data_IF_496874989523
#
_entry.id   IF_496874989523
#
_cell.length_a   1.000
_cell.length_b   1.000
_cell.length_c   1.000
_cell.angle_alpha   90.00
_cell.angle_beta   90.00
_cell.angle_gamma   90.00
#
_symmetry.space_group_name_H-M   'P 1'
#
loop_
_entity.id
_entity.type
_entity.pdbx_description
1 polymer ?
#
# COMPACT_ATOMS: atom_id res chain seq x y z
N UNK A 1 -17.49 20.59 -0.04
CA UNK A 1 -17.18 19.05 0.33
C UNK A 1 -17.43 18.54 -0.78
N UNK A 2 -16.70 17.34 -1.34
CA UNK A 2 -16.98 17.09 -2.69
C UNK A 2 -17.21 15.39 -1.84
N UNK A 3 -17.93 14.10 -3.00
CA UNK A 3 -17.76 12.97 -2.96
C UNK A 3 -16.60 12.09 -3.32
N UNK A 4 -16.30 11.46 -2.85
CA UNK A 4 -15.27 10.41 -2.95
C UNK A 4 -15.61 9.71 -4.43
N UNK A 5 -16.40 9.15 -4.68
CA UNK A 5 -17.00 8.54 -5.90
C UNK A 5 -16.53 9.49 -7.33
N UNK A 6 -16.16 10.91 -6.91
CA UNK A 6 -15.39 11.75 -8.03
C UNK A 6 -13.70 11.09 -8.49
N UNK A 7 -13.75 10.99 -7.22
CA UNK A 7 -11.87 10.04 -7.62
C UNK A 7 -11.92 8.92 -8.64
N UNK A 8 -12.94 8.42 -8.38
CA UNK A 8 -13.03 7.40 -9.80
C UNK A 8 -13.60 7.32 -10.79
N UNK A 9 -13.93 8.13 -11.37
CA UNK A 9 -14.30 8.53 -12.94
C UNK A 9 -13.33 8.19 -13.81
N UNK A 10 -13.44 7.42 -14.25
CA UNK A 10 -12.43 7.21 -15.10
C UNK A 10 -11.38 6.36 -14.50
N UNK A 11 -11.40 5.60 -13.47
CA UNK A 11 -10.76 4.79 -13.12
C UNK A 11 -10.95 3.20 -13.74
N UNK A 12 -10.28 2.34 -14.34
CA UNK A 12 -10.67 1.02 -15.01
C UNK A 12 -9.90 0.11 -14.58
N UNK A 13 -9.85 -0.86 -14.17
CA UNK A 13 -9.04 -2.28 -13.20
C UNK A 13 -7.67 -2.08 -14.09
N UNK A 14 -6.72 -1.75 -13.77
CA UNK A 14 -5.40 -2.10 -14.35
C UNK A 14 -5.02 -3.36 -15.13
N UNK A 15 -5.53 -4.85 -14.38
CA UNK A 15 -4.78 -6.08 -14.91
C UNK A 15 -6.32 -7.10 -15.45
N UNK A 16 -5.89 -7.86 -16.55
CA UNK A 16 -7.20 -8.87 -17.09
C UNK A 16 -6.77 -9.99 -16.47
N UNK A 17 -5.91 -10.37 -15.34
CA UNK A 17 -5.79 -11.34 -14.08
C UNK A 17 -7.24 -10.92 -13.41
N UNK A 18 -8.26 -11.88 -13.69
CA UNK A 18 -9.19 -11.50 -12.11
C UNK A 18 -8.70 -11.45 -10.64
N UNK A 19 -7.42 -12.63 -10.37
CA UNK A 19 -7.33 -12.51 -8.83
C UNK A 19 -6.90 -11.72 -8.31
N UNK A 20 -5.83 -10.87 -9.38
CA UNK A 20 -4.73 -10.15 -8.97
C UNK A 20 -5.65 -8.52 -9.10
N UNK A 21 -6.82 -8.46 -9.74
CA UNK A 21 -7.44 -7.10 -10.20
C UNK A 21 -7.81 -6.26 -8.78
N UNK A 22 -7.34 -5.04 -8.88
CA UNK A 22 -7.74 -3.98 -7.54
C UNK A 22 -9.05 -3.41 -8.28
N UNK A 23 -10.62 -3.29 -7.79
CA UNK A 23 -11.29 -2.79 -8.12
C UNK A 23 -11.60 -1.35 -7.60
N UNK A 24 -11.85 -0.23 -8.61
CA UNK A 24 -11.84 1.09 -7.80
C UNK A 24 -12.91 1.18 -7.25
N UNK A 25 -13.05 1.27 -5.89
CA UNK A 25 -13.93 1.71 -5.09
C UNK A 25 -13.98 2.51 -3.96
N UNK A 26 -14.76 3.33 -3.72
CA UNK A 26 -14.31 4.36 -2.07
C UNK A 26 -13.47 4.13 -1.44
N UNK A 27 -13.49 3.18 -0.67
CA UNK A 27 -12.53 3.08 -0.13
C UNK A 27 -10.74 2.84 -0.63
N UNK A 28 -10.51 2.43 -1.82
CA UNK A 28 -9.39 2.46 -2.72
C UNK A 28 -8.80 4.09 -3.43
N UNK A 29 -9.92 5.02 -3.29
CA UNK A 29 -9.96 6.47 -3.34
C UNK A 29 -8.79 6.95 -2.42
N UNK A 30 -10.12 6.72 -1.04
CA UNK A 30 -9.75 7.23 0.39
C UNK A 30 -8.17 6.93 0.56
N UNK A 31 -8.28 5.63 0.61
CA UNK A 31 -6.69 4.79 1.15
C UNK A 31 -5.79 5.57 0.48
N UNK A 32 -5.50 5.78 -0.95
CA UNK A 32 -5.13 6.51 -1.88
C UNK A 32 -4.12 7.60 -1.57
N UNK A 33 -5.42 8.61 -1.38
CA UNK A 33 -5.44 9.53 -0.80
C UNK A 33 -4.82 10.01 0.27
N UNK A 34 -4.93 9.07 1.53
CA UNK A 34 -4.30 9.29 3.24
C UNK A 34 -2.82 8.74 2.30
N UNK A 35 -2.50 7.70 1.63
CA UNK A 35 -1.32 7.26 1.81
C UNK A 35 -0.24 8.66 0.93
N UNK A 36 -0.91 8.85 0.02
CA UNK A 36 -0.29 10.10 -1.10
C UNK A 36 0.07 11.11 -0.09
N UNK A 37 -1.10 11.71 0.35
CA UNK A 37 -0.55 12.73 1.70
C UNK A 37 -0.01 12.31 2.67
N UNK A 38 0.52 11.32 3.07
CA UNK A 38 1.61 10.66 4.80
C UNK A 38 2.72 10.60 3.40
N UNK A 39 2.92 10.32 2.62
CA UNK A 39 4.14 10.02 1.48
C UNK A 39 4.86 11.58 1.34
N UNK A 40 4.27 12.05 0.69
CA UNK A 40 4.48 13.48 0.84
C UNK A 40 4.89 14.03 1.48
N UNK A 41 4.44 13.98 3.12
CA UNK A 41 5.35 14.67 4.39
C UNK A 41 6.16 13.97 4.85
N UNK A 42 6.34 12.87 4.42
CA UNK A 42 6.96 11.62 5.71
C UNK A 42 6.39 11.76 6.67
N UNK A 43 5.14 11.56 6.80
CA UNK A 43 4.42 11.13 7.90
C UNK A 43 4.17 9.35 7.68
N UNK A 44 4.37 8.51 9.08
CA UNK A 44 4.06 7.25 9.24
C UNK A 44 2.86 6.62 9.06
N UNK A 45 2.39 6.12 8.70
CA UNK A 45 0.88 6.24 8.56
C UNK A 45 1.01 4.35 8.66
N UNK A 46 -0.49 3.68 9.51
CA UNK A 46 -0.74 2.36 9.84
C UNK A 46 -2.09 2.44 9.02
N UNK A 47 -2.36 0.81 8.42
CA UNK A 47 -3.60 1.02 8.13
C UNK A 47 -4.36 -0.44 9.10
N UNK A 48 -5.21 -0.71 9.84
CA UNK A 48 -5.80 -1.50 10.37
C UNK A 48 -7.30 -1.86 9.89
N UNK A 49 -7.92 -3.13 10.34
CA UNK A 49 -9.00 -3.52 10.32
C UNK A 49 -8.88 -5.21 9.89
N UNK A 50 -9.76 -5.39 9.59
CA UNK A 50 -10.37 -7.30 9.65
C UNK A 50 -9.52 -7.90 8.23
N UNK A 51 -8.95 -8.92 8.66
CA UNK A 51 -8.69 -9.70 7.20
C UNK A 51 -9.45 -9.82 5.77
N UNK A 52 -8.67 -10.31 4.98
CA UNK A 52 -9.31 -10.16 3.38
C UNK A 52 -9.65 -8.92 3.12
N UNK A 53 -9.80 -7.72 3.11
CA UNK A 53 -10.49 -6.25 3.11
C UNK A 53 -9.43 -5.45 2.17
N UNK A 54 -8.54 -6.44 1.33
CA UNK A 54 -7.73 -5.37 0.44
C UNK A 54 -6.54 -4.48 0.96
N UNK A 55 -6.71 -4.37 2.31
CA UNK A 55 -5.39 -3.97 3.18
C UNK A 55 -4.16 -3.15 2.07
N UNK A 56 -3.30 -5.37 2.23
CA UNK A 56 -2.05 -5.30 1.52
C UNK A 56 -1.98 -4.78 0.40
N UNK A 57 -3.04 -5.23 -0.52
CA UNK A 57 -3.11 -5.06 -1.54
C UNK A 57 -3.64 -3.49 -2.52
N UNK A 58 -3.43 -2.48 -1.30
CA UNK A 58 -3.51 -1.45 -1.87
C UNK A 58 -2.69 -0.50 -1.57
N UNK A 59 -1.36 -1.15 -0.50
CA UNK A 59 -0.18 -0.32 0.16
C UNK A 59 0.70 -1.22 -0.78
N UNK A 60 0.41 -2.75 -1.63
CA UNK A 60 1.19 -3.15 -2.38
C UNK A 60 1.66 -2.38 -3.71
N UNK A 61 -0.04 -2.21 -4.13
CA UNK A 61 -0.34 -1.19 -5.10
C UNK A 61 0.52 0.12 -5.59
N UNK A 62 0.54 0.45 -3.81
CA UNK A 62 1.21 2.04 -4.17
C UNK A 62 2.26 2.36 -4.11
N UNK A 63 2.90 1.28 -3.40
CA UNK A 63 4.42 1.60 -3.12
C UNK A 63 5.26 0.78 -4.60
N UNK A 64 4.65 -0.56 -5.48
CA UNK A 64 5.35 -1.06 -5.94
C UNK A 64 4.94 -0.60 -7.43
N UNK A 65 3.63 0.61 -7.97
CA UNK A 65 3.60 0.76 -9.09
C UNK A 65 3.19 2.27 -9.29
N UNK A 66 2.46 2.90 -8.39
CA UNK A 66 2.45 4.31 -7.89
C UNK A 66 3.09 5.35 -8.03
N UNK A 67 4.06 4.79 -7.14
CA UNK A 67 5.62 5.60 -6.61
C UNK A 67 6.69 5.77 -7.91
N UNK A 68 7.18 6.59 -7.87
CA UNK A 68 7.73 7.17 -8.73
C UNK A 68 9.44 5.76 -8.36
N UNK A 69 9.92 5.08 -8.82
CA UNK A 69 10.58 4.36 -8.92
C UNK A 69 12.22 4.38 -8.95
N UNK A 70 12.34 5.62 -9.15
CA UNK A 70 13.62 5.97 -9.21
C UNK A 70 14.07 6.96 -7.69
N UNK A 71 12.95 7.84 -7.07
CA UNK A 71 12.81 8.12 -5.74
C UNK A 71 12.56 7.17 -4.61
N UNK A 72 11.86 6.09 -4.66
CA UNK A 72 11.71 5.35 -3.51
C UNK A 72 11.83 3.75 -3.54
N UNK A 73 12.17 3.05 -2.96
CA UNK A 73 12.82 1.83 -3.12
C UNK A 73 11.40 0.76 -2.25
N UNK A 74 10.30 0.09 -2.68
CA UNK A 74 9.39 -0.80 -1.80
C UNK A 74 10.26 -2.07 -1.13
N UNK A 75 10.20 -1.78 0.26
CA UNK A 75 10.35 -3.29 0.99
C UNK A 75 9.47 -3.64 1.84
N UNK A 76 9.14 -5.11 1.83
CA UNK A 76 8.27 -5.70 2.53
C UNK A 76 8.79 -6.58 3.56
N UNK A 77 7.85 -6.32 4.71
CA UNK A 77 8.35 -7.07 6.15
C UNK A 77 7.15 -7.94 6.50
N UNK A 78 7.22 -9.21 6.81
CA UNK A 78 5.89 -9.87 7.33
C UNK A 78 6.52 -10.54 8.95
N UNK A 79 5.21 -10.52 9.40
CA UNK A 79 5.74 -11.13 10.79
C UNK A 79 4.54 -12.00 11.67
N UNK A 80 5.30 -12.72 11.95
CA UNK A 80 4.27 -14.45 12.60
C UNK A 80 4.77 -14.32 14.04
N UNK A 81 3.99 -15.73 14.14
CA UNK A 81 4.15 -15.60 15.85
C UNK A 81 5.44 -15.91 16.39
N UNK A 82 6.43 -16.06 15.18
CA UNK A 82 7.84 -16.86 15.50
C UNK A 82 8.84 -15.99 15.43
N UNK A 83 8.22 -14.75 14.92
CA UNK A 83 9.82 -13.32 14.24
C UNK A 83 9.84 -12.96 15.71
N UNK A 84 11.55 -13.12 16.02
CA UNK A 84 12.37 -12.31 17.29
C UNK A 84 12.54 -10.66 16.43
N UNK A 85 12.85 -10.08 17.76
CA UNK A 85 13.41 -8.73 17.28
C UNK A 85 14.33 -8.96 16.78
N UNK A 86 15.83 -10.33 17.08
CA UNK A 86 16.85 -10.00 16.25
C UNK A 86 16.62 -10.65 14.82
N UNK A 87 15.81 -11.40 14.61
CA UNK A 87 15.39 -11.61 13.22
C UNK A 87 14.83 -10.49 12.56
N UNK A 88 13.72 -9.45 13.16
CA UNK A 88 13.56 -8.12 12.31
C UNK A 88 14.72 -7.61 12.58
N UNK A 89 15.29 -7.35 12.59
CA UNK A 89 16.46 -6.52 12.83
C UNK A 89 17.30 -7.12 11.53
N UNK A 90 17.96 -8.31 11.79
CA UNK A 90 18.47 -8.46 10.45
C UNK A 90 17.69 -8.61 9.26
N UNK A 91 16.38 -8.52 9.01
CA UNK A 91 15.77 -8.76 7.87
C UNK A 91 15.86 -7.08 7.57
N UNK A 92 15.85 -5.96 8.34
CA UNK A 92 16.16 -4.76 7.78
C UNK A 92 17.12 -4.01 7.54
N UNK A 93 18.70 -4.86 7.83
CA UNK A 93 19.81 -4.49 7.80
C UNK A 93 20.39 -5.92 6.16
N UNK A 94 19.55 -6.22 6.08
CA UNK A 94 20.00 -6.68 4.86
C UNK A 94 19.04 -6.07 3.50
N UNK A 95 18.73 -5.34 3.82
CA UNK A 95 18.04 -4.33 2.78
C UNK A 95 18.77 -2.88 2.79
N UNK A 96 19.34 -2.31 3.95
CA UNK A 96 20.12 -1.58 4.00
C UNK A 96 21.52 -1.75 3.04
N UNK A 97 22.15 -2.73 2.81
CA UNK A 97 23.49 -3.71 2.22
C UNK A 97 23.22 -3.18 0.55
#
# INVERSE_FOLDING_TARGET
WNHWNVMLKGAEPKTTKIREMLVPTMDTARYSFLMDLCIQHNRPLLLVGPTGTGKSAYVQQKLMHDLPQDKYLATFINFSAQTSANMTQNIIMSKLD
#
